data_IF_821437657313
#
_entry.id   IF_821437657313
#
_cell.length_a   1.000
_cell.length_b   1.000
_cell.length_c   1.000
_cell.angle_alpha   90.00
_cell.angle_beta   90.00
_cell.angle_gamma   90.00
#
_symmetry.space_group_name_H-M   'P 1'
#
loop_
_entity.id
_entity.type
_entity.pdbx_description
1 polymer ?
#
# COMPACT_ATOMS: atom_id res chain seq x y z
N UNK A 1 -0.87 2.46 6.41
CA UNK A 1 -1.71 2.42 5.16
C UNK A 1 -1.63 4.17 4.56
N UNK A 2 -0.74 4.52 3.80
CA UNK A 2 -0.54 6.36 3.60
C UNK A 2 -1.21 6.58 1.92
N UNK A 3 -2.32 7.23 2.72
CA UNK A 3 -3.49 7.50 1.53
C UNK A 3 -2.88 8.57 0.36
N UNK A 4 -1.86 9.09 0.45
CA UNK A 4 -1.18 9.73 -0.63
C UNK A 4 -0.34 8.96 -1.20
N UNK A 5 0.37 7.65 -0.60
CA UNK A 5 1.04 6.45 -1.73
C UNK A 5 -0.03 5.98 -2.38
N UNK A 6 -0.78 5.71 -2.06
CA UNK A 6 -1.91 5.12 -2.62
C UNK A 6 -2.95 6.13 -4.00
N UNK A 7 -2.60 7.48 -3.61
CA UNK A 7 -2.83 8.32 -4.18
C UNK A 7 -2.17 7.93 -5.63
N UNK A 8 -1.04 8.44 -5.55
CA UNK A 8 0.18 8.09 -6.50
C UNK A 8 0.16 7.10 -7.70
N UNK A 9 0.03 6.00 -6.37
CA UNK A 9 0.36 4.68 -7.27
C UNK A 9 -1.39 4.51 -8.63
N UNK A 10 -2.65 5.41 -7.66
CA UNK A 10 -3.53 5.13 -8.57
C UNK A 10 -3.57 6.07 -10.02
N UNK A 11 -2.77 7.63 -9.99
CA UNK A 11 -2.56 8.39 -10.90
C UNK A 11 -1.66 7.84 -11.77
N UNK A 12 -0.56 7.15 -11.27
CA UNK A 12 0.27 6.69 -12.14
C UNK A 12 -0.57 5.78 -12.91
N UNK A 13 -0.85 4.39 -12.35
CA UNK A 13 -1.54 4.15 -13.30
C UNK A 13 -2.76 4.31 -14.52
N UNK A 14 -3.33 5.28 -14.17
CA UNK A 14 -4.54 6.05 -14.76
C UNK A 14 -3.52 6.60 -15.97
N UNK A 15 -2.27 6.99 -15.68
CA UNK A 15 -1.78 7.99 -17.11
C UNK A 15 -0.94 6.65 -17.80
N UNK A 16 -0.74 5.59 -17.50
CA UNK A 16 -0.13 4.22 -17.95
C UNK A 16 -1.44 4.37 -18.65
N UNK A 17 -2.31 3.55 -18.55
CA UNK A 17 -3.38 3.56 -19.19
C UNK A 17 -3.84 4.57 -20.91
N UNK A 18 -3.92 6.05 -20.26
CA UNK A 18 -3.78 6.92 -21.07
C UNK A 18 -2.83 6.63 -22.14
N UNK A 19 -1.60 6.76 -21.54
CA UNK A 19 -0.40 6.69 -23.29
C UNK A 19 -0.13 5.68 -23.69
N UNK A 20 -0.84 4.44 -23.28
CA UNK A 20 -1.28 3.44 -23.98
C UNK A 20 -2.14 3.64 -25.35
N UNK A 21 -3.55 4.43 -24.75
CA UNK A 21 -4.66 4.68 -26.05
C UNK A 21 -3.49 6.19 -26.92
N UNK A 22 -3.05 6.52 -26.39
CA UNK A 22 -1.94 7.56 -27.20
C UNK A 22 -0.52 7.10 -27.99
N UNK A 23 0.30 5.85 -27.53
CA UNK A 23 0.61 5.16 -28.44
C UNK A 23 0.06 4.04 -29.39
N UNK A 24 -1.12 3.57 -29.49
CA UNK A 24 -2.05 3.16 -30.35
C UNK A 24 -2.77 4.11 -31.47
N UNK A 25 -2.74 5.40 -30.89
CA UNK A 25 -3.81 6.44 -32.10
C UNK A 25 -2.02 7.05 -32.91
N UNK A 26 -0.71 7.03 -31.96
CA UNK A 26 0.35 7.34 -32.91
C UNK A 26 0.70 5.82 -33.82
N UNK A 27 0.19 5.23 -33.69
CA UNK A 27 0.63 3.50 -34.69
C UNK A 27 0.10 3.62 -35.88
N UNK A 28 -1.75 4.21 -35.41
CA UNK A 28 -2.59 4.33 -36.71
C UNK A 28 -2.19 5.54 -37.19
N UNK A 29 -1.76 6.51 -37.13
CA UNK A 29 -1.41 7.99 -38.11
C UNK A 29 -0.06 7.32 -38.45
N UNK A 30 0.54 6.66 -37.89
CA UNK A 30 1.90 6.01 -38.89
C UNK A 30 1.33 4.94 -39.73
N UNK A 31 0.74 3.99 -39.83
CA UNK A 31 -0.07 3.50 -40.23
C UNK A 31 -0.22 3.82 -41.87
N UNK A 32 -1.01 5.42 -41.68
CA UNK A 32 -1.63 5.84 -42.35
C UNK A 32 -0.91 6.99 -43.09
N UNK A 33 0.27 6.97 -43.00
CA UNK A 33 1.04 8.38 -43.19
C UNK A 33 0.62 9.80 -42.74
N UNK A 34 0.23 9.62 -41.58
CA UNK A 34 -0.38 11.03 -41.36
C UNK A 34 0.64 11.75 -40.00
N UNK A 35 0.52 13.21 -39.99
CA UNK A 35 1.24 13.59 -39.03
C UNK A 35 1.31 13.13 -37.32
N UNK A 36 1.90 12.66 -36.83
CA UNK A 36 1.45 12.02 -35.52
C UNK A 36 2.58 13.01 -34.32
N UNK A 37 2.97 14.28 -34.88
CA UNK A 37 3.92 15.37 -34.11
C UNK A 37 2.95 15.85 -32.99
N UNK A 38 1.94 16.35 -33.06
CA UNK A 38 1.28 16.27 -31.40
C UNK A 38 1.09 14.92 -30.47
N UNK A 39 0.55 13.80 -31.31
CA UNK A 39 0.46 12.72 -30.51
C UNK A 39 1.52 12.30 -29.70
N UNK A 40 3.00 12.24 -30.57
CA UNK A 40 4.19 12.65 -29.70
C UNK A 40 4.06 13.17 -28.95
N UNK A 41 4.16 14.79 -28.72
CA UNK A 41 4.84 15.70 -28.11
C UNK A 41 3.72 15.23 -26.30
N UNK A 42 2.15 15.05 -26.82
CA UNK A 42 1.61 14.62 -25.72
C UNK A 42 1.68 13.39 -25.18
N UNK A 43 2.46 12.32 -25.43
CA UNK A 43 3.05 10.85 -24.79
C UNK A 43 4.44 11.43 -24.17
N UNK A 44 5.10 12.65 -24.98
CA UNK A 44 6.59 12.99 -24.11
C UNK A 44 5.84 13.84 -22.66
N UNK A 45 5.03 14.29 -22.70
CA UNK A 45 4.09 15.11 -21.66
C UNK A 45 3.96 13.94 -20.78
N UNK A 46 3.10 13.13 -21.04
CA UNK A 46 2.74 12.24 -19.82
C UNK A 46 3.45 11.05 -19.73
N UNK A 47 4.74 10.67 -20.12
CA UNK A 47 5.98 10.34 -19.83
C UNK A 47 6.81 11.17 -18.76
N UNK A 48 6.96 12.12 -18.80
CA UNK A 48 7.42 13.40 -17.63
C UNK A 48 6.53 13.09 -16.68
N UNK A 49 5.21 13.58 -16.44
CA UNK A 49 4.45 13.72 -15.48
C UNK A 49 4.63 12.30 -14.52
N UNK A 50 4.73 11.05 -15.13
CA UNK A 50 4.97 9.42 -14.65
C UNK A 50 6.33 10.00 -13.68
N UNK A 51 7.38 10.33 -15.35
CA UNK A 51 8.68 10.41 -14.25
C UNK A 51 8.58 11.27 -12.95
N UNK A 52 8.17 12.47 -12.70
CA UNK A 52 8.04 13.43 -11.82
C UNK A 52 7.07 12.68 -10.71
N UNK A 53 5.65 12.04 -10.52
CA UNK A 53 5.36 11.10 -9.77
C UNK A 53 6.14 9.99 -8.99
N UNK A 54 6.87 9.05 -10.09
CA UNK A 54 7.58 7.97 -9.50
C UNK A 54 8.43 8.69 -8.28
N UNK A 55 9.10 9.74 -8.51
CA UNK A 55 10.11 10.31 -8.20
C UNK A 55 9.25 11.06 -6.88
N UNK A 56 8.34 11.72 -6.58
CA UNK A 56 7.39 11.76 -5.76
C UNK A 56 7.16 11.05 -4.69
N UNK A 57 6.74 9.31 -5.69
CA UNK A 57 6.47 8.13 -4.98
C UNK A 57 7.53 8.02 -4.23
N UNK A 58 8.80 7.99 -4.18
CA UNK A 58 10.41 7.15 -4.21
C UNK A 58 10.32 8.16 -2.74
N UNK A 59 10.52 9.71 -2.69
CA UNK A 59 10.69 10.99 -1.49
C UNK A 59 9.13 10.58 -0.33
N UNK A 60 8.74 9.59 -0.58
CA UNK A 60 7.79 9.57 0.18
C UNK A 60 7.36 8.34 0.56
N UNK A 61 8.58 7.40 0.76
CA UNK A 61 8.82 6.49 1.42
C UNK A 61 8.27 5.19 0.54
N UNK A 62 8.08 5.01 -0.85
CA UNK A 62 7.01 4.32 -1.39
C UNK A 62 8.07 3.09 -2.07
N UNK A 63 9.65 3.56 -1.79
CA UNK A 63 10.52 2.68 -2.29
C UNK A 63 10.89 1.80 -0.95
N UNK A 64 10.57 1.92 -0.11
CA UNK A 64 10.66 1.11 1.63
C UNK A 64 10.54 0.16 0.93
N UNK A 65 10.89 -1.40 1.59
CA UNK A 65 10.89 -2.71 1.64
C UNK A 65 9.05 -2.33 2.22
N UNK A 66 8.62 -3.21 1.29
CA UNK A 66 7.09 -3.15 1.51
C UNK A 66 6.63 -4.32 2.70
N UNK A 67 6.16 -4.39 3.89
CA UNK A 67 6.41 -5.25 5.08
C UNK A 67 5.18 -6.47 4.23
N UNK A 68 6.46 -7.95 4.24
CA UNK A 68 5.44 -8.78 3.98
C UNK A 68 4.09 -9.35 4.46
N UNK A 69 3.14 -9.97 3.71
CA UNK A 69 1.61 -10.45 4.25
C UNK A 69 2.20 -10.79 5.98
N UNK A 70 3.06 -11.62 6.04
CA UNK A 70 3.45 -12.23 7.16
C UNK A 70 3.70 -11.01 8.43
N UNK A 71 4.63 -10.40 8.20
CA UNK A 71 4.71 -9.33 8.78
C UNK A 71 3.78 -8.46 8.96
N UNK A 72 2.91 -8.08 8.11
CA UNK A 72 1.46 -7.18 8.59
C UNK A 72 0.43 -7.87 9.32
N UNK A 73 0.65 -9.34 9.56
CA UNK A 73 -0.60 -9.87 9.93
C UNK A 73 0.00 -10.50 11.21
N UNK A 74 1.29 -10.42 11.87
CA UNK A 74 2.14 -9.94 13.12
C UNK A 74 1.94 -9.17 13.54
N UNK A 75 2.17 -7.63 13.22
CA UNK A 75 1.92 -6.44 13.39
C UNK A 75 0.46 -5.94 14.05
N UNK A 76 -0.64 -6.30 12.89
CA UNK A 76 -1.72 -6.11 13.50
C UNK A 76 -2.52 -6.78 14.55
N UNK A 77 -1.70 -8.31 14.86
CA UNK A 77 -1.87 -9.01 16.02
C UNK A 77 -1.43 -8.16 17.18
N UNK A 78 0.19 -7.90 17.29
CA UNK A 78 0.10 -7.01 18.13
C UNK A 78 -0.29 -6.18 18.88
N UNK A 79 -1.11 -5.13 18.04
CA UNK A 79 -1.86 -4.15 18.10
C UNK A 79 -3.56 -4.61 18.43
N UNK A 80 -3.92 -5.88 18.84
CA UNK A 80 -4.61 -5.91 19.11
C UNK A 80 -4.52 -5.55 20.97
N UNK A 81 -5.07 -4.90 21.47
CA UNK A 81 -4.82 -4.83 22.92
C UNK A 81 -5.61 -6.52 23.40
N UNK A 82 -4.39 -6.83 23.92
CA UNK A 82 -4.23 -8.76 24.44
C UNK A 82 -5.20 -8.35 25.99
N UNK A 83 -6.56 -8.70 25.86
CA UNK A 83 -7.25 -8.82 27.13
C UNK A 83 -6.82 -10.22 27.94
N UNK A 84 -5.51 -9.55 28.77
CA UNK A 84 -5.63 -10.55 29.71
C UNK A 84 -5.84 -11.19 30.29
N UNK A 85 -7.21 -12.20 30.48
CA UNK A 85 -7.51 -12.62 31.37
C UNK A 85 -6.94 -13.36 31.79
N UNK A 86 -6.43 -13.30 33.33
CA UNK A 86 -5.87 -13.85 34.08
C UNK A 86 -5.68 -15.14 34.76
N UNK A 87 -5.04 -16.38 34.63
CA UNK A 87 -5.26 -17.74 34.93
C UNK A 87 -5.17 -17.59 36.42
N UNK A 88 -5.82 -17.51 37.72
CA UNK A 88 -5.10 -17.39 38.55
C UNK A 88 -5.40 -18.95 39.70
N UNK A 89 -4.10 -19.58 39.60
CA UNK A 89 -3.89 -20.98 40.11
C UNK A 89 -3.62 -21.09 41.78
N UNK A 90 -4.53 -20.83 42.57
CA UNK A 90 -4.15 -20.76 43.80
C UNK A 90 -5.11 -21.49 45.12
N UNK A 91 -4.41 -22.68 45.29
CA UNK A 91 -4.63 -23.38 46.99
C UNK A 91 -3.43 -23.21 47.65
N UNK A 92 -3.28 -22.73 48.79
CA UNK A 92 -3.27 -23.98 49.82
C UNK A 92 -4.89 -23.42 51.10
N UNK A 93 -4.67 -24.51 51.85
CA UNK A 93 -4.95 -24.20 53.19
C UNK A 93 -4.55 -23.80 54.07
N UNK A 94 -4.32 -23.87 55.87
CA UNK A 94 -5.61 -24.36 56.59
C UNK A 94 -5.89 -23.16 57.72
N UNK A 95 -6.92 -23.46 58.28
CA UNK A 95 -7.27 -22.78 59.22
C UNK A 95 -8.51 -23.76 60.48
N UNK A 96 -7.98 -23.97 61.70
CA UNK A 96 -8.89 -24.80 62.83
C UNK A 96 -9.49 -23.72 63.10
N UNK A 97 -11.05 -24.16 63.76
CA UNK A 97 -11.93 -23.90 64.88
C UNK A 97 -12.29 -24.86 65.46
N UNK A 98 -12.13 -24.46 66.80
CA UNK A 98 -12.47 -25.52 67.70
C UNK A 98 -13.72 -24.99 68.35
N UNK A 99 -15.05 -25.69 68.91
CA UNK A 99 -15.45 -25.36 70.39
C UNK A 99 -16.47 -27.17 70.54
N UNK A 100 -15.65 -27.13 72.17
CA UNK A 100 -16.65 -27.93 72.53
C UNK A 100 -17.90 -27.16 73.65
N UNK A 101 -18.59 -28.25 74.58
CA UNK A 101 -18.97 -29.12 75.11
C UNK A 101 -19.01 -30.73 74.79
#
# INVERSE_FOLDING_TARGET
MDNKINEIRRKISALRAEMTLVEAAIRDQVNRDLDCSEASYRLLAMRAEVADLIGRWKATGGCDRLPTVRERLTQSQAERPVARTKLDKGKPGPGRVTIRP
#
